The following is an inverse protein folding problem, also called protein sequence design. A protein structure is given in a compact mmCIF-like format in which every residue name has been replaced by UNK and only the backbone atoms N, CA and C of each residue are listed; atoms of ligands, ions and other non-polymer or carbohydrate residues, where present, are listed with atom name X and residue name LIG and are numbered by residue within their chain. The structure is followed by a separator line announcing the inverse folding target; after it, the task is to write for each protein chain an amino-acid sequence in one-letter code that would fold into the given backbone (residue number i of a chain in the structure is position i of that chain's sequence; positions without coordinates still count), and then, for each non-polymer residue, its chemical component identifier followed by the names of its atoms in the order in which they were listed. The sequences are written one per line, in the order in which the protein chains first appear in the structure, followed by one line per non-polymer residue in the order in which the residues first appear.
data_IF_709651434803
#
_entry.id   IF_709651434803
#
_cell.length_a   1.000
_cell.length_b   1.000
_cell.length_c   1.000
_cell.angle_alpha   90.00
_cell.angle_beta   90.00
_cell.angle_gamma   90.00
#
_symmetry.space_group_name_H-M   'P 1'
#
loop_
_entity.id
_entity.type
_entity.pdbx_description
1 polymer ?
#
# COMPACT_ATOMS: atom_id res chain seq x y z
N UNK A 1 -12.14 -22.51 22.26
CA UNK A 1 -10.83 -22.21 21.25
C UNK A 1 -10.78 -21.05 20.38
N UNK A 2 -10.49 -19.89 20.06
CA UNK A 2 -10.19 -18.81 19.35
C UNK A 2 -9.45 -19.73 17.88
N UNK A 3 -9.99 -19.55 16.71
CA UNK A 3 -9.45 -19.90 15.49
C UNK A 3 -9.03 -18.87 14.72
N UNK A 4 -9.00 -17.45 15.45
CA UNK A 4 -8.31 -16.38 14.92
C UNK A 4 -8.69 -15.14 15.75
N UNK A 5 -8.21 -13.87 15.11
CA UNK A 5 -8.46 -12.54 15.19
C UNK A 5 -8.55 -12.00 14.28
N UNK A 6 -9.76 -10.97 14.13
CA UNK A 6 -9.81 -10.54 12.66
C UNK A 6 -9.65 -9.15 13.19
N UNK A 7 -9.04 -8.15 12.39
CA UNK A 7 -8.37 -6.86 12.29
C UNK A 7 -9.13 -6.18 11.93
N UNK A 8 -9.59 -4.71 12.57
CA UNK A 8 -10.78 -4.14 11.58
C UNK A 8 -10.27 -2.84 11.13
N UNK A 9 -10.28 -2.58 9.58
CA UNK A 9 -9.61 -1.43 9.27
C UNK A 9 -9.47 0.00 9.99
N UNK A 10 -10.46 0.31 11.00
CA UNK A 10 -10.16 1.60 11.46
C UNK A 10 -8.75 1.38 12.53
N UNK A 11 -8.56 0.45 12.66
CA UNK A 11 -7.52 0.45 13.48
C UNK A 11 -6.00 0.52 12.85
N UNK A 12 -5.88 0.16 11.22
CA UNK A 12 -5.01 0.54 10.50
C UNK A 12 -4.28 2.42 10.80
N UNK A 13 -2.95 2.22 9.93
CA UNK A 13 -2.27 3.14 9.86
C UNK A 13 -0.61 2.73 8.97
N UNK A 14 -0.94 4.06 7.75
CA UNK A 14 -0.18 3.96 7.42
C UNK A 14 0.56 5.20 7.23
N UNK A 15 2.32 4.69 7.42
CA UNK A 15 3.36 5.56 7.84
C UNK A 15 4.16 5.92 6.33
N UNK A 16 4.61 7.29 6.07
CA UNK A 16 4.90 7.46 4.69
C UNK A 16 5.70 8.83 4.94
N UNK A 17 6.86 8.84 4.34
CA UNK A 17 7.91 9.58 4.41
C UNK A 17 9.42 9.52 3.42
N UNK A 18 9.75 10.63 3.04
CA UNK A 18 11.16 10.97 2.30
C UNK A 18 12.57 10.56 3.35
N UNK A 19 12.65 10.65 4.50
CA UNK A 19 13.09 10.74 5.18
C UNK A 19 12.83 9.98 6.55
N UNK A 20 12.06 10.79 7.35
CA UNK A 20 11.50 9.93 8.23
C UNK A 20 9.88 9.96 8.25
N UNK A 21 9.46 8.66 8.55
CA UNK A 21 7.98 8.25 7.83
C UNK A 21 7.28 8.45 9.12
N UNK A 22 6.07 9.18 8.67
CA UNK A 22 5.07 9.56 9.63
C UNK A 22 3.92 8.64 9.58
N UNK A 23 3.00 8.83 9.80
CA UNK A 23 1.56 8.49 9.74
C UNK A 23 0.97 9.11 8.76
N UNK A 24 0.14 8.90 8.23
CA UNK A 24 -0.55 9.43 7.34
C UNK A 24 -2.12 10.21 7.99
N UNK A 25 -2.16 11.55 7.74
CA UNK A 25 -3.54 11.74 8.78
C UNK A 25 -4.69 11.84 7.82
N UNK A 26 -5.68 11.57 7.96
CA UNK A 26 -7.18 11.47 7.61
C UNK A 26 -7.02 10.33 6.49
N UNK A 27 -6.62 9.50 6.69
CA UNK A 27 -6.57 8.19 5.77
C UNK A 27 -7.95 7.43 6.02
N UNK A 28 -8.47 6.94 4.66
CA UNK A 28 -9.75 6.35 5.05
C UNK A 28 -9.64 4.81 4.36
N UNK A 29 -8.37 4.58 3.51
CA UNK A 29 -8.00 3.02 3.32
C UNK A 29 -7.18 3.10 2.23
N UNK A 30 -6.81 2.11 2.08
CA UNK A 30 -5.31 1.60 1.76
C UNK A 30 -5.43 0.09 1.44
N UNK A 31 -5.36 -0.23 -0.31
CA UNK A 31 -5.25 -1.08 -0.69
C UNK A 31 -4.25 -1.60 -1.40
N UNK A 32 -3.78 -2.76 -1.19
CA UNK A 32 -2.63 -3.42 -1.61
C UNK A 32 -2.93 -4.35 -2.85
N UNK A 33 -2.12 -4.67 -3.73
CA UNK A 33 -1.99 -5.98 -4.78
C UNK A 33 -0.82 -6.48 -5.16
N UNK A 34 -0.87 -7.42 -5.23
CA UNK A 34 0.92 -8.00 -5.12
C UNK A 34 1.12 -9.30 -5.85
N UNK A 35 0.22 -9.57 -6.69
CA UNK A 35 0.10 -10.13 -8.07
C UNK A 35 1.50 -11.24 -8.63
N UNK A 36 1.99 -12.31 -8.35
CA UNK A 36 2.91 -13.04 -8.84
C UNK A 36 2.63 -13.56 -10.15
N UNK A 37 3.17 -13.63 -11.01
CA UNK A 37 3.21 -14.36 -12.27
C UNK A 37 3.68 -15.79 -12.22
N UNK A 38 2.94 -16.31 -12.92
CA UNK A 38 3.64 -18.06 -12.76
C UNK A 38 3.74 -18.58 -14.35
N UNK A 39 4.94 -19.10 -14.93
CA UNK A 39 5.79 -19.97 -16.03
C UNK A 39 4.99 -21.26 -15.70
N UNK A 40 4.53 -21.45 -17.11
CA UNK A 40 3.89 -23.05 -17.17
C UNK A 40 5.48 -24.33 -17.21
N UNK A 41 5.75 -25.10 -16.63
CA UNK A 41 7.06 -25.64 -16.62
C UNK A 41 6.55 -27.44 -17.31
N UNK A 42 5.75 -27.22 -18.05
CA UNK A 42 5.19 -28.68 -18.93
C UNK A 42 6.07 -29.33 -19.88
N UNK A 43 6.30 -30.24 -19.84
CA UNK A 43 7.42 -31.14 -21.10
C UNK A 43 6.10 -32.10 -21.55
N UNK A 44 6.54 -31.97 -22.72
CA UNK A 44 5.82 -33.40 -23.40
C UNK A 44 5.75 -34.62 -22.67
N UNK A 45 4.63 -35.28 -22.47
CA UNK A 45 4.00 -36.59 -22.22
C UNK A 45 3.74 -36.36 -20.52
N UNK A 46 3.56 -35.18 -20.25
CA UNK A 46 2.84 -34.32 -19.05
C UNK A 46 1.40 -35.06 -18.90
N UNK A 47 0.46 -34.89 -18.01
CA UNK A 47 -0.65 -35.14 -18.28
C UNK A 47 -1.09 -33.72 -17.46
N UNK A 48 -0.26 -33.28 -16.75
CA UNK A 48 -0.67 -32.19 -15.66
C UNK A 48 0.05 -31.01 -15.63
N UNK A 49 -0.20 -29.63 -15.74
CA UNK A 49 0.10 -28.48 -15.89
C UNK A 49 1.23 -28.18 -14.55
N UNK A 50 2.12 -27.97 -14.38
CA UNK A 50 3.28 -27.32 -13.52
C UNK A 50 3.54 -26.32 -14.02
N UNK A 51 3.36 -25.41 -12.46
CA UNK A 51 3.60 -23.65 -13.15
C UNK A 51 4.68 -23.52 -12.10
N UNK A 52 5.48 -22.82 -11.89
CA UNK A 52 6.47 -21.77 -11.13
C UNK A 52 6.29 -20.23 -10.90
N UNK A 53 6.44 -20.07 -9.96
CA UNK A 53 6.32 -18.31 -9.43
C UNK A 53 7.75 -17.42 -10.14
N UNK A 54 7.42 -16.90 -10.71
CA UNK A 54 7.96 -15.92 -11.49
C UNK A 54 8.03 -14.39 -10.58
N UNK A 55 7.92 -12.96 -11.25
CA UNK A 55 7.95 -12.26 -10.67
C UNK A 55 6.88 -11.53 -10.10
N UNK A 56 6.82 -10.87 -8.85
CA UNK A 56 6.04 -10.13 -7.56
C UNK A 56 5.62 -8.76 -8.20
N UNK A 57 4.78 -8.34 -8.72
CA UNK A 57 4.51 -6.83 -8.67
C UNK A 57 3.63 -6.36 -7.37
N UNK A 58 3.88 -5.04 -7.29
CA UNK A 58 3.21 -4.54 -6.16
C UNK A 58 2.31 -2.92 -6.79
N UNK A 59 1.12 -2.70 -6.56
CA UNK A 59 0.15 -1.75 -6.75
C UNK A 59 -0.63 -1.50 -5.14
N UNK A 60 -0.22 -0.40 -4.52
CA UNK A 60 -0.76 0.22 -3.64
C UNK A 60 -1.30 1.47 -4.03
N UNK A 61 -2.95 1.87 -3.28
CA UNK A 61 -3.48 2.81 -3.73
C UNK A 61 -3.97 3.12 -2.16
N UNK A 62 -3.61 4.59 -1.79
CA UNK A 62 -3.85 5.36 -0.56
C UNK A 62 -5.25 6.04 -0.88
N UNK A 63 -6.29 6.47 0.13
CA UNK A 63 -7.73 6.73 -0.26
C UNK A 63 -7.45 7.18 0.97
N UNK A 64 -7.92 8.72 0.99
CA UNK A 64 -7.88 9.69 1.90
C UNK A 64 -8.49 10.88 2.36
N UNK A 65 -9.07 11.69 3.35
CA UNK A 65 -9.27 13.22 3.39
C UNK A 65 -8.82 13.90 3.03
N UNK A 66 -9.12 15.24 2.33
CA UNK A 66 -8.05 16.13 1.76
C UNK A 66 -7.61 16.64 3.14
N UNK A 67 -6.11 17.00 3.88
CA UNK A 67 -6.04 17.80 5.39
C UNK A 67 -4.68 18.45 4.56
N UNK A 68 -5.03 20.38 4.43
CA UNK A 68 -3.90 20.74 3.94
C UNK A 68 -2.84 21.02 4.89
N UNK A 69 -2.90 20.16 6.48
CA UNK A 69 -1.32 20.28 7.17
C UNK A 69 -0.77 19.26 6.62
N UNK A 70 -1.59 17.77 6.14
CA UNK A 70 -0.52 16.85 5.52
C UNK A 70 0.25 16.76 4.32
N UNK A 71 1.29 17.22 4.30
CA UNK A 71 1.91 17.74 2.76
C UNK A 71 2.81 16.53 1.86
N UNK A 72 3.25 15.16 3.36
CA UNK A 72 4.03 14.45 3.15
C UNK A 72 3.76 13.81 1.39
N UNK A 73 2.75 13.06 1.58
CA UNK A 73 3.00 12.32 0.11
C UNK A 73 2.29 13.49 -1.34
N UNK A 74 1.64 14.40 -1.13
CA UNK A 74 1.72 15.80 -2.11
C UNK A 74 3.12 15.91 -2.67
N UNK A 75 3.84 16.44 -1.47
CA UNK A 75 5.13 16.90 -1.58
C UNK A 75 6.08 15.85 -2.35
N UNK A 76 6.25 14.76 -1.77
CA UNK A 76 6.41 13.07 -2.16
C UNK A 76 6.22 12.99 -3.97
N UNK A 77 4.78 13.21 -3.97
CA UNK A 77 4.17 12.94 -5.31
C UNK A 77 5.20 13.94 -5.88
N UNK A 78 5.00 15.37 -6.08
CA UNK A 78 5.67 16.62 -6.82
C UNK A 78 7.09 16.30 -7.39
N UNK A 79 7.68 16.18 -6.24
CA UNK A 79 9.29 16.00 -6.35
C UNK A 79 9.61 14.43 -6.87
N UNK A 80 8.77 13.47 -6.92
CA UNK A 80 8.86 12.25 -7.44
C UNK A 80 10.08 11.86 -6.74
N UNK A 81 10.05 11.95 -5.48
CA UNK A 81 10.94 11.74 -4.52
C UNK A 81 10.79 9.92 -3.91
N UNK A 82 11.85 9.18 -3.58
CA UNK A 82 11.46 8.37 -2.92
C UNK A 82 11.20 7.76 -1.74
N UNK A 83 10.54 7.00 -1.30
CA UNK A 83 10.25 7.32 0.13
C UNK A 83 9.85 6.08 0.39
N UNK A 84 9.83 5.89 1.98
CA UNK A 84 9.95 4.59 3.20
C UNK A 84 8.33 5.02 3.49
N UNK A 85 7.78 3.66 3.54
CA UNK A 85 6.61 3.46 4.10
C UNK A 85 6.27 1.99 4.73
N UNK A 86 5.32 2.11 5.91
CA UNK A 86 5.12 1.23 6.51
C UNK A 86 3.68 0.93 6.81
N UNK A 87 2.78 -0.51 6.93
CA UNK A 87 1.39 -0.61 6.84
C UNK A 87 1.48 -1.12 8.15
N UNK A 88 0.83 -0.59 9.03
CA UNK A 88 0.31 -1.41 10.08
C UNK A 88 -1.20 -2.24 10.31
N UNK A 89 -1.76 -3.40 9.94
CA UNK A 89 -3.04 -3.52 9.87
C UNK A 89 -3.54 -2.96 11.45
N UNK A 90 -2.70 -2.88 12.33
CA UNK A 90 -3.52 -2.62 13.38
C UNK A 90 -2.29 -2.37 14.45
N UNK A 91 -2.44 -0.43 14.60
CA UNK A 91 -1.46 0.57 15.61
C UNK A 91 -1.29 -0.36 16.38
N UNK A 92 -1.83 -0.77 17.42
CA UNK A 92 -1.54 -1.18 18.58
C UNK A 92 -0.56 -2.19 18.92
N UNK A 93 -0.47 -3.48 17.51
CA UNK A 93 0.80 -4.37 16.81
C UNK A 93 1.73 -3.71 16.41
N UNK A 94 2.54 -3.28 17.53
CA UNK A 94 3.50 -2.79 16.56
C UNK A 94 4.56 -3.67 16.01
N UNK A 95 4.74 -5.26 16.28
CA UNK A 95 5.38 -5.85 15.35
C UNK A 95 5.02 -7.02 14.23
N UNK A 96 3.53 -6.63 13.96
CA UNK A 96 2.98 -6.63 13.02
C UNK A 96 2.48 -5.61 11.10
N UNK A 97 3.39 -5.05 10.57
CA UNK A 97 3.57 -4.71 9.28
C UNK A 97 4.15 -5.24 8.51
N UNK A 98 4.18 -4.35 7.46
CA UNK A 98 4.35 -4.44 5.83
C UNK A 98 5.47 -3.19 5.30
N UNK A 99 6.32 -2.84 4.98
CA UNK A 99 7.08 -1.84 4.67
C UNK A 99 7.71 -2.12 3.42
N UNK A 100 8.33 -1.35 2.88
CA UNK A 100 9.55 -0.84 1.83
C UNK A 100 9.87 0.58 1.40
N UNK A 101 10.21 0.75 0.20
CA UNK A 101 10.60 1.89 -0.14
C UNK A 101 9.53 1.94 -1.55
N UNK A 102 9.13 3.47 -2.10
CA UNK A 102 8.53 3.19 -3.36
C UNK A 102 8.12 4.90 -3.63
N UNK A 103 7.67 5.12 -4.41
CA UNK A 103 7.26 6.16 -5.03
C UNK A 103 5.77 6.14 -5.44
N UNK A 104 5.17 7.42 -5.10
CA UNK A 104 3.73 7.78 -4.65
C UNK A 104 3.37 8.78 -5.90
N UNK A 105 2.35 8.80 -6.32
CA UNK A 105 1.50 9.54 -7.49
C UNK A 105 0.41 9.77 -7.10
N UNK A 106 -0.32 11.29 -7.01
CA UNK A 106 -1.48 11.75 -7.12
C UNK A 106 -2.53 11.47 -8.06
N UNK A 107 -3.14 10.13 -7.95
CA UNK A 107 -4.14 9.76 -9.03
C UNK A 107 -5.53 10.66 -9.25
N UNK A 108 -6.15 10.88 -8.29
CA UNK A 108 -7.52 11.84 -8.17
C UNK A 108 -7.31 12.79 -6.82
N UNK A 109 -7.77 13.66 -6.92
CA UNK A 109 -8.83 14.78 -6.26
C UNK A 109 -10.26 14.98 -6.59
N UNK A 110 -10.67 14.03 -5.43
CA UNK A 110 -11.98 14.50 -5.79
C UNK A 110 -12.61 15.77 -4.84
N UNK A 111 -12.86 17.04 -5.39
CA UNK A 111 -13.19 17.86 -4.54
C UNK A 111 -15.01 18.02 -4.30
N UNK A 112 -15.72 17.23 -5.12
CA UNK A 112 -17.61 17.32 -4.86
C UNK A 112 -18.00 18.31 -4.77
N UNK A 113 -19.04 18.46 -4.46
CA UNK A 113 -20.09 19.28 -4.17
C UNK A 113 -19.80 19.92 -2.90
N UNK A 114 -20.84 21.12 -2.52
CA UNK A 114 -20.59 22.15 -1.41
C UNK A 114 -20.60 21.57 -0.24
N UNK A 115 -21.59 20.17 -0.01
CA UNK A 115 -21.37 19.37 1.20
C UNK A 115 -21.01 18.07 1.51
N UNK A 116 -19.62 17.90 0.20
CA UNK A 116 -19.18 17.30 0.36
C UNK A 116 -17.88 17.05 1.05
N UNK A 117 -17.08 16.11 2.21
CA UNK A 117 -15.32 16.38 1.81
C UNK A 117 -14.72 16.14 1.00
N UNK A 118 -13.28 17.18 0.72
CA UNK A 118 -12.34 16.94 -0.60
C UNK A 118 -11.84 15.39 -0.36
N UNK A 119 -12.03 14.47 -1.39
CA UNK A 119 -10.76 13.34 -1.09
C UNK A 119 -9.96 13.58 -1.98
N UNK A 120 -8.80 12.55 -1.68
CA UNK A 120 -7.66 12.47 -2.36
C UNK A 120 -7.20 10.67 -2.67
N UNK A 121 -7.00 10.39 -3.85
CA UNK A 121 -6.39 9.08 -4.11
C UNK A 121 -5.20 9.11 -4.47
N UNK A 122 -4.32 8.30 -3.59
CA UNK A 122 -2.62 8.43 -4.37
C UNK A 122 -1.97 6.90 -4.48
N UNK A 123 -1.32 6.64 -5.45
CA UNK A 123 -0.71 5.48 -5.77
C UNK A 123 0.84 5.19 -5.83
N UNK A 124 0.80 4.03 -4.75
CA UNK A 124 1.77 3.89 -4.26
C UNK A 124 2.73 2.72 -5.05
N UNK A 125 3.87 3.08 -5.77
CA UNK A 125 4.50 2.13 -6.44
C UNK A 125 6.15 1.85 -5.82
N UNK A 126 5.86 0.35 -5.88
CA UNK A 126 7.39 -0.20 -5.02
C UNK A 126 8.51 0.06 -5.29
N UNK A 127 9.75 0.39 -5.17
CA UNK A 127 10.55 0.51 -5.72
C UNK A 127 11.62 -0.62 -5.41
N UNK A 128 10.93 -1.12 -4.10
CA UNK A 128 12.05 -2.43 -3.49
C UNK A 128 10.56 -3.40 -3.23
N UNK A 129 11.23 -5.08 -3.22
CA UNK A 129 10.05 -5.62 -3.12
C UNK A 129 9.67 -5.42 -1.46
N UNK A 130 8.15 -5.23 -1.46
CA UNK A 130 7.71 -5.30 0.05
C UNK A 130 7.80 -6.41 0.67
N UNK A 131 8.00 -6.18 2.20
CA UNK A 131 8.91 -7.11 3.18
C UNK A 131 7.88 -7.18 4.39
N UNK A 132 6.81 -8.03 4.54
CA UNK A 132 6.27 -8.31 5.88
C UNK A 132 7.34 -8.39 7.39
N UNK A 133 7.23 -7.62 8.11
CA UNK A 133 7.98 -7.91 8.94
C UNK A 133 8.04 -9.25 9.95
N UNK A 134 9.64 -10.37 9.84
CA UNK A 134 9.74 -11.35 10.43
C UNK A 134 9.25 -11.30 12.05
#
# INVERSE_FOLDING_TARGET
MALGTTTHAVNQVLYFGTGTATPIAEGTGFQISMPTDFAEDSSWGDTFKTKKPGLTDFDGTISKWYDHNETSLRTAAQNRAEGKWYWYPDRSVTTDYLYGTGYVSLDDVNAGGLNQIISNQYKLVASTAPTWKP
#
